data_IF_995658758677
#
_entry.id   IF_995658758677
#
_cell.length_a   1.000
_cell.length_b   1.000
_cell.length_c   1.000
_cell.angle_alpha   90.00
_cell.angle_beta   90.00
_cell.angle_gamma   90.00
#
_symmetry.space_group_name_H-M   'P 1'
#
loop_
_entity.id
_entity.type
_entity.pdbx_description
1 polymer ?
#
# COMPACT_ATOMS: atom_id res chain seq x y z
N UNK A 1 -24.38 -65.26 72.61
CA UNK A 1 -24.56 -64.69 71.60
C UNK A 1 -24.89 -63.02 71.27
N UNK A 2 -24.05 -62.14 71.31
CA UNK A 2 -23.05 -61.30 70.86
C UNK A 2 -24.17 -60.37 70.27
N UNK A 3 -25.35 -59.88 70.20
CA UNK A 3 -26.06 -58.68 68.90
C UNK A 3 -25.35 -57.29 68.90
N UNK A 4 -24.30 -57.41 67.90
CA UNK A 4 -23.53 -56.36 67.61
C UNK A 4 -24.47 -54.88 67.62
N UNK A 5 -24.55 -54.36 67.90
CA UNK A 5 -25.59 -53.02 67.99
C UNK A 5 -25.20 -52.11 66.63
N UNK A 6 -25.29 -52.11 65.94
CA UNK A 6 -24.52 -51.23 64.43
C UNK A 6 -24.81 -50.22 64.71
N UNK A 7 -23.82 -49.21 64.29
CA UNK A 7 -23.08 -47.57 65.12
C UNK A 7 -24.07 -46.75 64.81
N UNK A 8 -25.28 -46.47 65.22
CA UNK A 8 -26.70 -45.42 63.73
C UNK A 8 -26.00 -44.29 64.28
N UNK A 9 -25.17 -43.89 65.05
CA UNK A 9 -24.54 -42.38 65.47
C UNK A 9 -23.60 -41.99 63.96
N UNK A 10 -22.86 -42.95 63.55
CA UNK A 10 -21.89 -42.71 62.98
C UNK A 10 -22.47 -42.35 61.34
N UNK A 11 -23.59 -43.23 61.00
CA UNK A 11 -24.31 -43.15 59.67
C UNK A 11 -25.10 -41.88 60.08
N UNK A 12 -25.57 -41.30 60.38
CA UNK A 12 -26.57 -40.51 60.67
C UNK A 12 -25.27 -38.87 60.80
N UNK A 13 -24.17 -39.03 61.15
CA UNK A 13 -23.18 -37.44 61.10
C UNK A 13 -22.61 -37.51 59.97
N UNK A 14 -22.04 -38.78 59.03
CA UNK A 14 -22.07 -39.08 57.32
C UNK A 14 -23.44 -38.70 56.86
N UNK A 15 -24.22 -39.12 57.04
CA UNK A 15 -25.11 -38.92 56.19
C UNK A 15 -25.92 -37.32 56.04
N UNK A 16 -25.47 -36.50 57.34
CA UNK A 16 -25.70 -35.16 57.60
C UNK A 16 -24.87 -34.37 56.73
N UNK A 17 -23.17 -35.05 56.99
CA UNK A 17 -22.22 -34.15 56.04
C UNK A 17 -22.31 -34.52 54.69
N UNK A 18 -22.99 -35.47 53.95
CA UNK A 18 -23.16 -35.31 52.71
C UNK A 18 -24.32 -34.48 52.21
N UNK A 19 -25.53 -34.46 52.49
CA UNK A 19 -26.52 -33.62 52.51
C UNK A 19 -25.56 -32.27 52.72
N UNK A 20 -25.36 -31.96 53.18
CA UNK A 20 -24.53 -30.26 53.48
C UNK A 20 -23.82 -30.03 52.38
N UNK A 21 -23.13 -30.62 52.13
CA UNK A 21 -22.12 -30.98 51.14
C UNK A 21 -22.87 -30.95 49.66
N UNK A 22 -23.90 -31.32 49.48
CA UNK A 22 -24.81 -31.43 48.20
C UNK A 22 -25.57 -30.23 48.27
N UNK A 23 -25.94 -29.33 49.37
CA UNK A 23 -26.38 -28.19 49.37
C UNK A 23 -25.35 -27.42 49.12
N UNK A 24 -24.33 -27.16 49.35
CA UNK A 24 -23.08 -26.35 49.16
C UNK A 24 -22.94 -26.53 47.88
N UNK A 25 -22.63 -27.45 46.77
CA UNK A 25 -22.26 -27.72 45.57
C UNK A 25 -23.40 -27.31 44.68
N UNK A 26 -25.23 -27.57 45.24
CA UNK A 26 -25.80 -26.80 44.54
C UNK A 26 -26.57 -25.38 44.71
N UNK A 27 -25.66 -24.68 46.11
CA UNK A 27 -25.64 -23.31 45.93
C UNK A 27 -24.68 -22.71 45.31
N UNK A 28 -23.39 -23.12 45.13
CA UNK A 28 -22.25 -22.84 44.01
C UNK A 28 -22.67 -22.85 42.73
N UNK A 29 -23.48 -23.75 42.56
CA UNK A 29 -23.84 -24.39 40.92
C UNK A 29 -24.63 -22.99 41.00
N UNK A 30 -26.12 -22.70 41.66
CA UNK A 30 -26.87 -21.94 41.25
C UNK A 30 -26.35 -20.69 41.31
N UNK A 31 -25.23 -20.74 42.47
CA UNK A 31 -24.60 -18.78 42.55
C UNK A 31 -23.69 -18.43 40.61
N UNK A 32 -23.24 -19.72 40.57
CA UNK A 32 -22.18 -19.38 39.22
C UNK A 32 -23.51 -19.39 37.71
N UNK A 33 -24.40 -20.57 38.32
CA UNK A 33 -25.49 -19.99 36.74
C UNK A 33 -26.04 -18.81 37.26
N UNK A 34 -26.21 -17.80 38.23
CA UNK A 34 -26.89 -17.02 38.07
C UNK A 34 -25.67 -15.93 37.93
N UNK A 35 -24.64 -16.14 38.12
CA UNK A 35 -23.52 -14.98 37.53
C UNK A 35 -23.38 -15.27 36.03
N UNK A 36 -23.62 -16.48 35.25
CA UNK A 36 -23.29 -16.66 34.24
C UNK A 36 -24.52 -16.28 33.76
N UNK A 37 -25.92 -15.84 33.80
CA UNK A 37 -26.74 -14.92 33.30
C UNK A 37 -26.74 -13.88 33.12
N UNK A 38 -25.48 -13.03 34.41
CA UNK A 38 -25.28 -11.88 35.13
C UNK A 38 -24.54 -11.99 33.46
N UNK A 39 -22.91 -12.14 33.44
CA UNK A 39 -22.22 -12.08 32.71
C UNK A 39 -22.41 -12.24 31.59
N UNK A 40 -23.64 -13.14 30.79
CA UNK A 40 -23.53 -13.62 29.38
C UNK A 40 -24.36 -12.38 29.15
N UNK A 41 -25.12 -11.40 30.09
CA UNK A 41 -25.90 -10.54 29.78
C UNK A 41 -24.60 -8.94 29.68
N UNK A 42 -23.63 -9.28 30.27
CA UNK A 42 -22.81 -8.31 30.06
C UNK A 42 -21.59 -8.35 29.51
N UNK A 43 -21.34 -9.29 28.70
CA UNK A 43 -20.39 -9.88 27.80
C UNK A 43 -21.24 -9.39 26.68
N UNK A 44 -21.48 -8.56 26.09
CA UNK A 44 -21.36 -8.13 24.71
C UNK A 44 -21.20 -9.31 23.85
N UNK A 45 -22.05 -9.98 23.39
CA UNK A 45 -21.94 -10.91 21.90
C UNK A 45 -20.64 -11.18 21.60
N UNK A 46 -19.61 -11.80 21.20
CA UNK A 46 -18.34 -11.40 20.55
C UNK A 46 -18.22 -10.91 19.03
N UNK A 47 -19.07 -12.08 18.62
CA UNK A 47 -19.64 -11.41 17.50
C UNK A 47 -20.37 -10.06 16.71
N UNK A 48 -20.05 -9.27 17.68
CA UNK A 48 -20.78 -8.08 17.76
C UNK A 48 -19.32 -6.74 17.58
N UNK A 49 -18.26 -7.36 18.08
CA UNK A 49 -17.05 -6.61 17.93
C UNK A 49 -16.43 -7.00 16.41
N UNK A 50 -16.81 -7.87 16.38
CA UNK A 50 -16.17 -8.80 15.29
C UNK A 50 -16.73 -7.98 13.71
N UNK A 51 -17.83 -7.78 13.71
CA UNK A 51 -18.33 -7.11 12.53
C UNK A 51 -17.91 -5.54 12.28
N UNK A 52 -17.38 -5.44 13.34
CA UNK A 52 -16.74 -3.38 13.35
C UNK A 52 -15.52 -3.74 13.31
N UNK A 53 -14.83 -4.65 13.61
CA UNK A 53 -13.45 -4.93 13.26
C UNK A 53 -13.52 -5.30 11.11
N UNK A 54 -14.46 -5.99 11.32
CA UNK A 54 -14.44 -6.92 9.85
C UNK A 54 -14.97 -5.41 8.92
N UNK A 55 -15.77 -4.43 9.84
CA UNK A 55 -16.04 -3.03 8.49
C UNK A 55 -14.67 -2.17 8.37
N UNK A 56 -13.92 -2.24 9.81
CA UNK A 56 -12.54 -1.20 9.84
C UNK A 56 -11.11 -2.43 9.11
N UNK A 57 -11.15 -3.49 9.18
CA UNK A 57 -10.81 -4.39 7.98
C UNK A 57 -10.41 -4.27 6.90
N UNK A 58 -11.92 -4.34 6.10
CA UNK A 58 -12.31 -3.67 4.70
C UNK A 58 -12.15 -2.79 4.27
N UNK A 59 -12.10 -1.55 5.06
CA UNK A 59 -11.98 -0.43 4.78
C UNK A 59 -10.73 0.35 4.45
N UNK A 60 -9.96 -0.92 4.81
CA UNK A 60 -8.01 -0.28 5.51
C UNK A 60 -7.70 -1.66 4.02
N UNK A 61 -8.63 -2.40 3.53
CA UNK A 61 -8.29 -3.63 2.85
C UNK A 61 -8.69 -2.78 1.43
N UNK A 62 -9.67 -2.03 0.94
CA UNK A 62 -9.96 -1.16 0.16
C UNK A 62 -8.83 0.35 -0.25
N UNK A 63 -8.77 0.67 0.83
CA UNK A 63 -7.96 1.91 0.76
C UNK A 63 -6.62 1.20 0.51
N UNK A 64 -5.86 0.50 0.72
CA UNK A 64 -4.53 -0.50 0.36
C UNK A 64 -4.56 -0.63 -1.06
N UNK A 65 -5.37 -1.27 -1.86
CA UNK A 65 -5.64 -1.72 -2.58
C UNK A 65 -6.22 -0.48 -3.63
N UNK A 66 -6.52 0.68 -3.68
CA UNK A 66 -7.12 1.75 -4.22
C UNK A 66 -5.62 3.05 -4.26
N UNK A 67 -4.72 2.47 -3.12
CA UNK A 67 -3.51 3.48 -3.19
C UNK A 67 -2.33 2.94 -4.23
N UNK A 68 -2.27 1.17 -4.11
CA UNK A 68 -1.51 0.73 -4.95
C UNK A 68 -1.73 0.73 -6.49
N UNK A 69 -3.31 0.85 -6.85
CA UNK A 69 -3.39 0.71 -7.91
C UNK A 69 -3.69 1.94 -8.69
N UNK A 70 -4.08 2.74 -7.72
CA UNK A 70 -4.03 4.64 -8.52
C UNK A 70 -2.28 4.77 -8.48
N UNK A 71 -1.53 4.66 -7.33
CA UNK A 71 -0.17 4.54 -7.84
C UNK A 71 0.53 4.35 -9.15
N UNK A 72 0.21 3.08 -9.34
CA UNK A 72 0.58 1.94 -10.24
C UNK A 72 0.68 2.75 -11.90
N UNK A 73 -0.87 3.08 -12.02
CA UNK A 73 -1.58 3.34 -13.04
C UNK A 73 -1.27 5.02 -12.99
N UNK A 74 -1.06 5.94 -12.16
CA UNK A 74 -0.37 7.14 -12.30
C UNK A 74 0.95 7.34 -12.63
N UNK A 75 1.82 6.36 -11.83
CA UNK A 75 2.95 6.22 -12.89
C UNK A 75 3.14 5.69 -14.45
N UNK A 76 2.55 4.92 -14.65
CA UNK A 76 2.71 4.58 -15.85
C UNK A 76 1.87 5.02 -16.83
N UNK A 77 0.96 6.32 -16.29
CA UNK A 77 0.08 7.16 -17.62
C UNK A 77 1.72 7.93 -17.49
N UNK A 78 2.08 8.84 -16.50
CA UNK A 78 3.21 9.91 -15.88
C UNK A 78 3.85 9.07 -16.94
N UNK A 79 4.64 7.67 -17.13
CA UNK A 79 5.59 7.32 -17.86
C UNK A 79 5.48 7.20 -19.64
N UNK A 80 4.17 6.99 -19.50
CA UNK A 80 3.45 7.08 -21.09
C UNK A 80 2.75 7.97 -22.08
N UNK A 81 2.37 9.14 -21.32
CA UNK A 81 1.57 10.13 -21.69
C UNK A 81 2.19 11.46 -21.79
N UNK A 82 3.59 11.33 -21.79
CA UNK A 82 4.37 12.61 -20.96
C UNK A 82 3.94 14.04 -20.37
N UNK A 83 2.74 13.38 -19.38
CA UNK A 83 2.45 14.71 -18.69
C UNK A 83 3.05 15.01 -17.57
N UNK A 84 4.30 13.79 -17.02
CA UNK A 84 5.24 14.26 -15.85
C UNK A 84 6.73 14.52 -16.70
N UNK A 85 6.50 15.36 -17.98
CA UNK A 85 7.81 15.25 -19.34
C UNK A 85 7.38 16.66 -19.54
N UNK A 86 8.71 17.03 -19.83
CA UNK A 86 8.63 17.96 -21.02
C UNK A 86 9.11 17.35 -22.49
N UNK A 87 7.93 17.44 -23.68
CA UNK A 87 8.59 16.81 -24.65
C UNK A 87 9.66 17.92 -25.66
N UNK A 88 11.00 17.76 -26.05
CA UNK A 88 11.54 18.47 -26.61
C UNK A 88 11.28 18.00 -27.94
N UNK A 89 10.05 18.27 -28.34
CA UNK A 89 10.07 18.42 -30.12
C UNK A 89 11.48 18.94 -31.26
N UNK A 90 12.75 18.12 -31.41
CA UNK A 90 13.23 18.34 -32.33
C UNK A 90 13.97 17.53 -33.26
N UNK A 91 12.59 17.34 -34.34
CA UNK A 91 12.87 16.59 -35.64
C UNK A 91 12.34 14.61 -35.63
N UNK A 92 11.80 14.70 -35.96
CA UNK A 92 11.29 13.54 -37.17
C UNK A 92 11.80 12.04 -36.35
N UNK A 93 12.46 12.10 -35.27
CA UNK A 93 12.37 10.80 -33.73
C UNK A 93 12.03 11.78 -32.82
N UNK A 94 10.48 10.91 -32.59
CA UNK A 94 10.30 11.12 -30.87
C UNK A 94 10.98 11.12 -30.15
N UNK A 95 12.17 12.01 -29.62
CA UNK A 95 12.73 11.46 -28.36
C UNK A 95 12.41 12.28 -27.59
N UNK A 96 11.78 11.10 -26.41
CA UNK A 96 11.47 11.75 -24.84
C UNK A 96 12.31 12.65 -23.86
N UNK A 97 12.52 13.69 -23.62
CA UNK A 97 14.02 14.78 -23.45
C UNK A 97 13.77 15.18 -21.86
N UNK A 98 14.29 14.56 -21.05
CA UNK A 98 14.03 15.17 -19.39
C UNK A 98 14.72 16.37 -19.52
N UNK A 99 13.79 17.77 -19.68
CA UNK A 99 14.53 18.83 -19.51
C UNK A 99 14.49 19.28 -17.89
N UNK A 100 13.58 18.91 -16.79
CA UNK A 100 13.42 19.45 -15.74
C UNK A 100 13.07 18.08 -14.64
N UNK A 101 13.88 17.94 -13.75
CA UNK A 101 13.68 16.80 -12.69
C UNK A 101 12.41 16.98 -11.59
N UNK A 102 11.36 15.80 -11.58
CA UNK A 102 10.81 15.50 -10.61
C UNK A 102 10.19 15.86 -9.21
N UNK A 103 11.18 16.54 -8.25
CA UNK A 103 11.01 16.52 -6.82
C UNK A 103 9.70 17.00 -6.31
N UNK A 104 8.93 17.89 -6.57
CA UNK A 104 7.35 17.87 -6.33
C UNK A 104 6.43 18.17 -7.41
N UNK A 105 6.56 17.04 -8.95
CA UNK A 105 5.14 17.18 -9.46
C UNK A 105 4.16 17.56 -9.25
N UNK A 106 3.34 18.54 -8.94
CA UNK A 106 1.89 18.97 -8.71
C UNK A 106 0.96 18.19 -9.63
N UNK A 107 1.08 18.13 -10.58
CA UNK A 107 0.30 17.18 -11.76
C UNK A 107 0.59 15.91 -11.52
N UNK A 108 1.35 15.23 -11.28
CA UNK A 108 1.38 13.70 -10.53
C UNK A 108 0.82 13.60 -9.36
N UNK A 109 0.40 14.61 -8.46
CA UNK A 109 -0.04 14.48 -6.93
C UNK A 109 -1.27 14.87 -7.71
N UNK A 110 -2.20 15.79 -8.39
CA UNK A 110 -2.87 15.86 -8.81
C UNK A 110 -3.79 14.49 -9.57
N UNK A 111 -2.86 14.26 -10.49
CA UNK A 111 -3.14 12.84 -11.18
C UNK A 111 -3.86 11.56 -10.50
N UNK A 112 -2.51 11.27 -9.23
CA UNK A 112 -2.91 10.46 -8.09
C UNK A 112 -4.09 10.49 -7.35
N UNK A 113 -4.40 11.58 -7.22
CA UNK A 113 -5.80 12.02 -5.97
C UNK A 113 -6.95 11.84 -7.21
N UNK A 114 -6.91 12.01 -8.45
CA UNK A 114 -7.96 11.69 -9.64
C UNK A 114 -8.02 10.53 -9.30
N UNK A 115 -6.93 9.33 -9.69
CA UNK A 115 -7.29 8.44 -10.50
C UNK A 115 -7.55 7.66 -8.91
N UNK A 116 -7.17 7.90 -7.21
CA UNK A 116 -7.43 7.24 -6.11
C UNK A 116 -8.74 7.15 -6.04
N UNK A 117 -9.34 8.90 -6.08
CA UNK A 117 -10.62 9.54 -6.31
C UNK A 117 -11.84 7.99 -6.89
N UNK A 118 -11.27 7.90 -8.17
CA UNK A 118 -11.77 6.64 -9.17
C UNK A 118 -11.97 5.47 -8.54
N UNK A 119 -10.66 4.69 -8.16
CA UNK A 119 -10.47 3.33 -7.63
C UNK A 119 -11.13 3.14 -6.19
N UNK A 120 -10.91 4.41 -5.19
CA UNK A 120 -11.42 4.09 -3.89
C UNK A 120 -13.61 4.19 -4.10
N UNK A 121 -13.76 5.02 -5.41
CA UNK A 121 -15.01 5.59 -5.32
C UNK A 121 -16.13 4.39 -6.18
N UNK A 122 -15.01 2.90 -6.61
CA UNK A 122 -15.54 1.93 -6.98
C UNK A 122 -16.57 0.64 -5.51
N UNK A 123 -15.74 1.54 -4.56
CA UNK A 123 -15.70 0.60 -3.22
C UNK A 123 -17.21 1.36 -2.65
N UNK A 124 -18.01 0.70 -1.89
CA UNK A 124 -19.25 0.88 -1.11
C UNK A 124 -18.80 1.04 0.22
N UNK A 125 -17.88 2.51 0.51
CA UNK A 125 -17.43 2.58 2.13
C UNK A 125 -18.55 3.59 2.60
N UNK A 126 -19.66 2.62 2.40
CA UNK A 126 -20.49 3.29 3.55
C UNK A 126 -21.07 4.93 3.80
N UNK A 127 -21.32 5.56 4.45
CA UNK A 127 -20.99 6.71 5.56
C UNK A 127 -19.69 7.77 4.89
N UNK A 128 -18.66 6.98 4.29
CA UNK A 128 -17.36 7.69 3.98
C UNK A 128 -17.45 9.03 2.94
N UNK A 129 -16.84 9.84 2.81
CA UNK A 129 -17.20 10.62 1.90
C UNK A 129 -15.32 10.82 1.69
N UNK A 130 -15.08 10.29 0.19
CA UNK A 130 -13.50 10.11 -0.25
C UNK A 130 -13.00 11.70 0.13
N UNK A 131 -13.77 12.68 0.67
CA UNK A 131 -12.78 14.05 0.64
C UNK A 131 -12.65 14.52 2.28
N UNK A 132 -12.98 13.12 2.85
CA UNK A 132 -12.57 13.03 4.24
C UNK A 132 -11.06 12.21 4.37
N UNK A 133 -10.56 11.98 3.24
CA UNK A 133 -9.56 11.22 3.14
C UNK A 133 -8.50 12.15 2.80
N UNK A 134 -7.51 11.57 3.83
CA UNK A 134 -6.17 12.47 4.02
C UNK A 134 -4.95 11.83 2.99
N UNK A 135 -4.08 12.22 2.25
CA UNK A 135 -3.12 11.80 1.92
C UNK A 135 -2.04 12.13 2.17
N UNK A 136 -0.73 11.44 2.39
CA UNK A 136 0.46 11.75 2.57
C UNK A 136 1.50 11.43 2.18
N UNK A 137 2.67 11.69 1.21
CA UNK A 137 3.79 11.11 0.53
C UNK A 137 5.07 11.49 1.71
N UNK A 138 5.77 10.36 1.94
CA UNK A 138 7.00 10.74 2.54
C UNK A 138 7.95 9.74 1.96
N UNK A 139 8.90 10.02 0.87
CA UNK A 139 9.66 9.15 0.63
C UNK A 139 9.22 7.84 -0.59
N UNK A 140 9.30 6.74 -0.04
CA UNK A 140 9.21 5.83 -0.55
C UNK A 140 7.71 4.99 -0.48
N UNK A 141 6.66 5.82 1.30
CA UNK A 141 5.65 5.78 1.43
C UNK A 141 4.69 6.55 1.40
N UNK A 142 3.41 6.13 0.46
CA UNK A 142 2.24 7.08 0.54
C UNK A 142 1.12 6.10 1.81
N UNK A 143 0.23 7.01 2.24
CA UNK A 143 -0.68 7.43 3.72
C UNK A 143 -1.82 7.81 3.18
N UNK A 144 -2.91 7.04 3.69
CA UNK A 144 -4.01 7.22 3.40
C UNK A 144 -4.69 7.07 4.87
N UNK A 145 -5.33 8.55 5.41
CA UNK A 145 -5.99 8.39 6.68
C UNK A 145 -7.37 9.31 6.53
N UNK A 146 -8.12 8.16 7.31
CA UNK A 146 -9.38 8.98 7.74
C UNK A 146 -9.40 8.97 8.87
N UNK A 147 -9.82 10.16 9.57
CA UNK A 147 -9.83 10.20 10.74
C UNK A 147 -11.23 10.62 11.66
N UNK A 148 -12.16 10.27 12.50
CA UNK A 148 -12.82 10.24 13.23
C UNK A 148 -14.12 9.30 12.54
N UNK A 149 -14.19 8.47 12.04
CA UNK A 149 -15.04 7.99 11.81
C UNK A 149 -15.79 7.06 12.03
N UNK A 150 -17.52 7.47 12.11
CA UNK A 150 -18.43 6.82 13.03
C UNK A 150 -18.83 5.55 12.77
N UNK A 151 -18.96 4.24 13.17
CA UNK A 151 -18.46 2.93 12.54
C UNK A 151 -20.27 2.14 13.59
N UNK A 152 -21.60 1.93 13.04
CA UNK A 152 -22.10 1.47 13.20
C UNK A 152 -22.16 0.15 13.05
N UNK A 153 -22.50 -0.66 14.32
CA UNK A 153 -22.99 -2.13 14.47
C UNK A 153 -24.53 -2.09 14.39
N UNK A 154 -25.19 -1.93 13.21
CA UNK A 154 -26.70 -2.56 13.35
C UNK A 154 -26.91 -3.53 13.90
N UNK A 155 -28.00 -3.87 15.12
CA UNK A 155 -28.16 -4.23 16.03
C UNK A 155 -29.74 -4.99 15.10
N UNK A 156 -29.95 -6.00 14.89
CA UNK A 156 -31.25 -6.72 14.66
C UNK A 156 -32.21 -7.23 16.03
N UNK A 157 -32.15 -6.34 16.92
CA UNK A 157 -32.99 -6.31 17.96
C UNK A 157 -33.42 -5.51 18.95
N UNK A 158 -34.60 -4.80 18.83
CA UNK A 158 -35.12 -3.59 19.35
C UNK A 158 -34.59 -3.14 20.75
N UNK A 159 -34.39 -4.12 21.33
CA UNK A 159 -33.72 -3.99 22.73
C UNK A 159 -32.56 -3.81 23.21
N UNK A 160 -31.44 -3.28 22.15
CA UNK A 160 -29.91 -3.27 22.65
C UNK A 160 -29.83 -2.01 22.01
N UNK A 161 -28.59 -1.21 22.53
CA UNK A 161 -28.53 0.21 22.21
C UNK A 161 -27.81 0.54 21.03
N UNK A 162 -27.55 0.73 20.10
CA UNK A 162 -26.49 0.72 18.84
C UNK A 162 -25.02 0.73 19.38
N UNK A 163 -23.50 0.06 18.75
CA UNK A 163 -22.61 0.59 19.32
C UNK A 163 -22.13 1.72 18.15
N UNK A 164 -21.96 3.08 18.52
CA UNK A 164 -20.87 3.75 18.00
C UNK A 164 -19.99 3.62 17.98
N UNK A 165 -18.93 3.43 17.56
CA UNK A 165 -17.81 3.48 18.27
C UNK A 165 -17.13 4.61 16.67
N UNK A 166 -15.80 5.26 17.36
CA UNK A 166 -15.02 6.50 16.62
C UNK A 166 -13.74 5.92 16.14
N UNK A 167 -12.97 6.07 15.38
CA UNK A 167 -11.73 5.32 15.07
C UNK A 167 -10.88 6.36 14.10
N UNK A 168 -9.85 6.30 13.92
CA UNK A 168 -8.93 6.34 12.68
C UNK A 168 -8.69 4.99 11.74
N UNK A 169 -8.70 5.36 10.74
CA UNK A 169 -8.25 4.17 9.54
C UNK A 169 -6.92 4.71 9.00
N UNK A 170 -6.07 3.47 9.35
CA UNK A 170 -4.48 4.46 8.30
C UNK A 170 -4.42 3.04 7.44
N UNK A 171 -4.06 3.29 6.15
CA UNK A 171 -3.35 2.34 5.20
C UNK A 171 -2.30 2.87 4.67
N UNK A 172 -1.16 2.29 4.27
CA UNK A 172 -0.11 2.76 3.84
C UNK A 172 0.56 1.83 3.21
N UNK A 173 0.89 2.08 1.68
CA UNK A 173 1.98 1.58 0.64
C UNK A 173 3.20 1.81 0.96
N UNK A 174 3.78 0.73 0.63
CA UNK A 174 5.57 1.13 0.09
C UNK A 174 5.85 1.02 -1.37
N UNK A 175 6.11 1.72 -2.29
CA UNK A 175 6.13 1.98 -3.40
C UNK A 175 7.39 1.00 -4.09
N UNK A 176 8.69 0.69 -3.20
CA UNK A 176 9.77 -0.43 -3.22
C UNK A 176 8.90 -2.03 -3.46
N UNK A 177 8.06 -2.05 -2.66
CA UNK A 177 7.28 -3.34 -2.93
C UNK A 177 6.56 -3.16 -4.05
N UNK A 178 6.25 -2.73 -4.39
CA UNK A 178 5.54 -2.80 -5.69
C UNK A 178 6.64 -3.21 -6.63
N UNK A 179 7.74 -3.14 -6.66
CA UNK A 179 8.74 -3.12 -7.70
C UNK A 179 8.93 -1.91 -8.18
N UNK A 180 8.27 -0.56 -7.89
CA UNK A 180 8.82 0.93 -8.21
C UNK A 180 10.05 1.51 -7.64
N UNK A 181 10.20 2.61 -8.00
CA UNK A 181 10.95 3.38 -6.96
C UNK A 181 9.75 4.95 -6.89
N UNK A 182 10.54 5.24 -5.66
CA UNK A 182 9.86 6.63 -5.77
C UNK A 182 10.33 7.64 -6.51
N UNK A 183 9.49 8.75 -7.10
CA UNK A 183 9.64 10.22 -8.07
C UNK A 183 10.81 10.76 -7.35
N UNK A 184 10.92 10.56 -6.46
CA UNK A 184 12.03 11.17 -5.39
C UNK A 184 13.13 10.46 -5.74
N UNK A 185 13.36 9.13 -5.63
CA UNK A 185 14.74 8.52 -5.20
C UNK A 185 14.91 8.47 -6.97
N UNK A 186 14.20 8.54 -7.80
CA UNK A 186 14.67 8.84 -9.23
C UNK A 186 15.23 9.73 -9.94
N UNK A 187 14.71 11.24 -9.00
CA UNK A 187 15.24 12.60 -9.19
C UNK A 187 16.33 12.38 -9.14
N UNK A 188 16.64 12.09 -7.04
CA UNK A 188 17.79 12.14 -6.65
C UNK A 188 18.87 11.66 -7.51
N UNK A 189 18.69 10.19 -7.74
CA UNK A 189 19.82 9.71 -8.93
C UNK A 189 19.85 10.20 -10.03
N UNK A 190 18.97 10.85 -10.89
CA UNK A 190 18.94 11.97 -11.86
C UNK A 190 20.24 13.13 -11.45
N UNK A 191 20.23 13.67 -11.17
CA UNK A 191 20.80 14.59 -10.42
C UNK A 191 22.31 14.33 -9.91
N UNK A 192 22.46 13.14 -9.21
CA UNK A 192 24.00 12.18 -8.89
C UNK A 192 24.69 11.60 -9.57
N UNK A 193 23.59 10.79 -10.55
CA UNK A 193 24.46 10.25 -11.80
C UNK A 193 24.49 11.21 -13.22
N UNK A 194 24.01 12.42 -13.69
CA UNK A 194 24.28 12.55 -14.68
C UNK A 194 25.72 13.47 -14.81
N UNK A 195 26.26 13.60 -13.82
CA UNK A 195 27.79 14.84 -13.95
C UNK A 195 29.15 13.24 -14.16
N UNK A 196 28.28 11.85 -13.86
CA UNK A 196 29.72 10.83 -14.29
C UNK A 196 29.97 10.35 -15.70
N UNK A 197 30.84 9.71 -16.16
CA UNK A 197 31.38 9.14 -17.28
C UNK A 197 30.24 8.10 -17.71
N UNK A 198 30.11 8.28 -19.30
CA UNK A 198 29.42 7.07 -19.52
C UNK A 198 29.01 6.05 -19.23
N UNK A 199 30.38 5.43 -18.58
CA UNK A 199 30.40 4.00 -18.23
C UNK A 199 30.23 3.95 -16.86
N UNK A 200 29.97 5.07 -15.95
CA UNK A 200 30.05 5.47 -14.68
C UNK A 200 28.30 5.31 -14.61
N UNK A 201 27.89 6.22 -15.25
CA UNK A 201 26.32 6.48 -15.33
C UNK A 201 25.55 5.44 -15.53
N UNK A 202 25.56 4.63 -16.07
CA UNK A 202 25.32 2.87 -16.00
C UNK A 202 25.14 2.45 -14.70
N UNK A 203 25.92 2.07 -14.17
CA UNK A 203 26.13 1.67 -13.03
C UNK A 203 25.55 2.46 -11.97
N UNK A 204 26.07 3.70 -11.84
CA UNK A 204 25.67 4.55 -10.81
C UNK A 204 23.88 4.22 -10.46
N UNK A 205 22.65 4.63 -11.68
CA UNK A 205 21.54 4.57 -11.89
C UNK A 205 21.37 3.15 -11.51
N UNK A 206 21.94 1.83 -11.93
CA UNK A 206 21.56 0.77 -11.16
C UNK A 206 21.99 0.43 -9.75
N UNK A 207 22.50 1.12 -9.23
CA UNK A 207 23.07 1.25 -8.12
C UNK A 207 22.21 2.13 -6.66
N UNK A 208 21.30 2.93 -7.30
CA UNK A 208 20.56 4.16 -6.46
C UNK A 208 18.86 3.58 -6.70
N UNK A 209 19.00 3.11 -7.88
CA UNK A 209 17.47 2.72 -8.45
C UNK A 209 17.37 0.91 -8.29
N UNK A 210 17.32 0.32 -7.08
CA UNK A 210 17.08 -1.24 -6.85
C UNK A 210 16.56 -1.68 -7.59
N UNK A 211 15.27 -1.14 -8.29
CA UNK A 211 14.08 -1.66 -8.88
C UNK A 211 14.32 -1.67 -10.34
N UNK A 212 15.61 -1.29 -10.64
CA UNK A 212 15.69 -0.38 -12.42
C UNK A 212 16.71 -1.37 -12.91
N UNK A 213 16.68 -2.04 -13.76
CA UNK A 213 18.38 -2.31 -14.78
C UNK A 213 18.48 -0.87 -15.37
N UNK A 214 19.48 -0.93 -15.64
CA UNK A 214 20.10 0.64 -16.56
C UNK A 214 20.74 0.77 -17.68
N UNK A 215 20.74 0.94 -18.98
CA UNK A 215 21.42 0.84 -19.74
C UNK A 215 21.53 2.70 -20.32
N UNK A 216 23.34 2.69 -21.35
CA UNK A 216 23.19 3.68 -21.41
C UNK A 216 23.61 3.99 -22.50
N UNK A 217 23.18 4.76 -23.52
CA UNK A 217 23.67 4.44 -25.03
C UNK A 217 24.21 5.90 -25.26
N UNK A 218 25.40 6.33 -25.76
CA UNK A 218 26.24 7.94 -26.37
C UNK A 218 26.00 7.74 -28.17
N UNK A 219 25.05 8.53 -28.09
CA UNK A 219 24.73 9.16 -29.65
C UNK A 219 25.45 10.15 -30.10
N UNK A 220 26.18 10.16 -30.93
CA UNK A 220 26.50 11.05 -31.85
C UNK A 220 26.24 11.50 -33.18
N UNK A 221 25.84 12.87 -33.30
CA UNK A 221 25.20 13.52 -34.36
C UNK A 221 26.34 13.97 -35.27
N UNK A 222 26.26 14.43 -36.81
CA UNK A 222 27.25 15.25 -37.89
C UNK A 222 26.00 17.05 -37.41
N UNK A 223 26.74 17.44 -38.50
CA UNK A 223 26.38 18.99 -38.86
C UNK A 223 25.21 18.67 -39.34
N UNK A 224 24.79 17.73 -40.07
CA UNK A 224 23.34 17.31 -40.93
C UNK A 224 22.35 16.63 -39.94
N UNK A 225 22.78 16.70 -38.72
CA UNK A 225 21.70 15.30 -37.58
C UNK A 225 21.72 14.24 -37.70
N UNK A 226 22.51 13.22 -38.73
CA UNK A 226 22.45 12.35 -39.05
C UNK A 226 23.60 11.17 -38.01
N UNK A 227 22.81 10.36 -37.35
CA UNK A 227 23.64 9.63 -36.26
C UNK A 227 24.82 8.67 -36.55
N UNK A 228 25.78 9.37 -36.28
CA UNK A 228 27.35 8.87 -36.37
C UNK A 228 27.46 7.47 -35.30
N UNK A 229 27.68 6.23 -36.39
CA UNK A 229 28.08 4.91 -35.88
C UNK A 229 29.80 4.46 -35.44
N UNK A 230 29.84 3.87 -34.45
CA UNK A 230 30.91 4.10 -33.77
C UNK A 230 31.95 3.75 -34.27
N UNK A 231 32.29 3.60 -35.73
CA UNK A 231 33.33 3.71 -36.48
C UNK A 231 34.40 5.06 -36.99
N UNK A 232 32.76 5.85 -37.10
CA UNK A 232 33.00 7.03 -37.89
C UNK A 232 33.55 8.31 -37.10
N UNK A 233 35.43 7.45 -36.78
CA UNK A 233 36.19 8.96 -35.83
C UNK A 233 36.67 9.91 -36.67
N UNK A 234 35.90 10.27 -38.34
CA UNK A 234 36.95 11.19 -38.92
C UNK A 234 35.93 12.53 -39.03
N UNK A 235 34.74 12.26 -38.81
CA UNK A 235 33.23 13.21 -38.93
C UNK A 235 33.32 13.95 -37.61
N UNK A 236 33.10 15.25 -37.84
CA UNK A 236 32.83 16.66 -37.20
C UNK A 236 31.21 15.96 -36.57
N UNK A 237 31.71 16.23 -34.86
CA UNK A 237 30.73 15.75 -34.00
C UNK A 237 29.68 16.92 -33.81
N UNK A 238 29.12 17.28 -34.44
CA UNK A 238 27.82 19.08 -34.21
C UNK A 238 27.07 18.74 -32.54
N UNK A 239 26.75 17.50 -32.52
CA UNK A 239 26.09 17.09 -31.10
C UNK A 239 26.31 15.62 -30.12
N UNK A 240 26.68 15.88 -29.69
CA UNK A 240 26.31 14.42 -28.65
C UNK A 240 25.38 14.54 -27.22
N UNK A 241 24.64 13.26 -26.80
CA UNK A 241 23.72 13.00 -25.95
C UNK A 241 24.08 11.81 -25.82
N UNK A 242 23.98 11.48 -24.55
CA UNK A 242 23.89 9.96 -23.85
C UNK A 242 22.48 9.80 -23.72
N UNK A 243 21.96 9.15 -23.82
CA UNK A 243 20.70 8.54 -23.35
C UNK A 243 20.66 6.83 -21.71
N UNK A 244 20.33 7.25 -21.32
CA UNK A 244 20.43 6.86 -19.81
C UNK A 244 18.91 6.14 -20.33
N UNK A 245 18.81 4.54 -20.42
CA UNK A 245 17.32 3.69 -20.37
C UNK A 245 17.43 2.57 -19.12
N UNK A 246 16.15 2.89 -18.23
CA UNK A 246 16.47 2.33 -17.20
C UNK A 246 14.79 1.75 -17.66
N UNK A 247 15.05 0.19 -17.36
CA UNK A 247 14.24 -0.71 -17.30
C UNK A 247 13.56 -1.53 -15.83
N UNK A 248 11.79 -1.19 -15.49
CA UNK A 248 12.36 -2.06 -14.50
C UNK A 248 12.11 -3.69 -14.73
N UNK A 249 12.92 -4.57 -13.45
CA UNK A 249 13.44 -5.29 -12.99
C UNK A 249 12.20 -6.21 -13.24
N UNK A 250 10.88 -6.00 -12.67
CA UNK A 250 9.81 -6.47 -12.28
C UNK A 250 8.59 -6.32 -13.69
N UNK A 251 8.68 -7.57 -14.19
CA UNK A 251 8.05 -7.71 -15.87
C UNK A 251 6.50 -7.01 -15.98
N UNK A 252 5.73 -7.12 -14.92
CA UNK A 252 4.58 -7.16 -15.21
C UNK A 252 3.28 -6.13 -13.48
N UNK A 253 2.83 -5.65 -13.57
CA UNK A 253 1.70 -5.30 -12.58
C UNK A 253 0.56 -6.09 -13.06
N UNK A 254 0.00 -7.13 -12.42
CA UNK A 254 -1.44 -7.46 -12.15
C UNK A 254 -1.86 -6.92 -11.32
N UNK A 255 -3.28 -7.11 -11.76
CA UNK A 255 -4.46 -6.46 -11.05
C UNK A 255 -4.70 -7.90 -9.94
N UNK A 256 -5.79 -7.43 -9.15
CA UNK A 256 -6.07 -8.78 -8.19
C UNK A 256 -7.04 -9.46 -8.68
N UNK A 257 -7.47 -9.34 -9.62
CA UNK A 257 -8.07 -10.71 -10.81
C UNK A 257 -7.16 -11.38 -11.98
N UNK A 258 -6.12 -11.09 -11.60
CA UNK A 258 -5.13 -11.62 -12.52
C UNK A 258 -4.42 -11.35 -13.63
N UNK A 259 -5.09 -10.32 -14.14
CA UNK A 259 -4.73 -9.86 -15.55
C UNK A 259 -3.23 -8.65 -15.46
N UNK A 260 -3.06 -8.98 -16.78
CA UNK A 260 -1.74 -8.24 -17.14
C UNK A 260 -2.41 -7.03 -17.10
N UNK A 261 -2.05 -5.86 -16.39
CA UNK A 261 -2.30 -4.67 -16.49
C UNK A 261 -1.38 -3.86 -17.20
N UNK A 262 -0.14 -3.80 -17.20
CA UNK A 262 0.68 -2.95 -17.20
C UNK A 262 2.27 -4.04 -17.63
N UNK A 263 3.11 -3.82 -18.44
CA UNK A 263 4.57 -4.43 -18.98
C UNK A 263 5.20 -3.84 -19.22
N UNK A 264 6.67 -4.28 -18.20
CA UNK A 264 7.42 -3.49 -18.41
C UNK A 264 7.70 -1.86 -18.18
N UNK A 265 8.31 -0.98 -17.71
CA UNK A 265 7.95 0.81 -17.46
C UNK A 265 9.64 1.23 -18.03
N UNK A 266 9.71 1.68 -18.77
CA UNK A 266 10.77 2.19 -19.38
C UNK A 266 10.83 3.65 -19.13
N UNK A 267 11.92 4.18 -18.42
CA UNK A 267 12.18 5.56 -18.24
C UNK A 267 13.82 5.82 -19.03
N UNK A 268 13.67 6.40 -20.01
CA UNK A 268 15.01 6.97 -20.61
C UNK A 268 15.00 8.80 -20.62
N UNK A 269 16.18 8.84 -19.80
CA UNK A 269 16.69 9.71 -19.46
C UNK A 269 17.71 10.13 -20.94
N UNK A 270 17.73 11.80 -21.07
CA UNK A 270 18.56 12.10 -22.44
C UNK A 270 19.80 13.60 -21.54
N UNK A 271 20.86 13.15 -21.82
CA UNK A 271 21.68 14.30 -21.03
C UNK A 271 22.72 14.71 -22.18
N UNK A 272 22.83 16.09 -22.68
CA UNK A 272 23.30 16.47 -24.15
C UNK A 272 24.73 17.02 -23.28
N UNK A 273 25.32 16.52 -24.07
CA UNK A 273 26.95 16.55 -24.34
C UNK A 273 27.48 17.96 -25.10
N UNK A 274 27.18 19.06 -24.91
CA UNK A 274 27.80 20.05 -25.69
C UNK A 274 28.74 19.90 -26.20
N UNK A 275 29.09 19.46 -27.64
CA UNK A 275 30.77 19.86 -28.05
C UNK A 275 30.74 20.95 -28.98
N UNK A 276 31.98 22.24 -28.73
CA UNK A 276 31.87 23.21 -29.03
C UNK A 276 32.65 22.97 -30.55
#
# INVERSE_FOLDING_TARGET
>A
MLIKLKNRRGDFAVTLVVILALVLVGIALFSFSAANKAYSATISNPNRIDNVYLQEDNTKFYLTNSLEDAYIETFYECVSDDFCFTVSEKNADKILVFDKVWNEDEKFNEKFKENFGKRIGNYNLGSLKLENIKLSFSGNKITAIIENIDMKAEIADENVDNIDYKTNIESSIDVDELGLNSIKDISDSWEKCRILSELEKGKCYRENLGNYGGSVELVRKDNNGNVLSGGEADKQIAQAYTIVNLKSKDKFFIDKEGNLIYSNIEIKFVDRIITK
#
